data_IF_408987803877
#
_entry.id   IF_408987803877
#
_cell.length_a   1.000
_cell.length_b   1.000
_cell.length_c   1.000
_cell.angle_alpha   90.00
_cell.angle_beta   90.00
_cell.angle_gamma   90.00
#
_symmetry.space_group_name_H-M   'P 1'
#
loop_
_entity.id
_entity.type
_entity.pdbx_description
1 polymer ?
#
# COMPACT_ATOMS: atom_id res chain seq x y z
N UNK A 1 -3.26 1.41 18.06
CA UNK A 1 -3.31 2.83 17.29
C UNK A 1 -2.52 3.86 17.67
N UNK A 2 -3.00 3.59 19.03
CA UNK A 2 -1.76 5.30 19.87
C UNK A 2 -0.41 5.16 19.69
N UNK A 3 -0.07 3.96 20.16
CA UNK A 3 1.89 4.22 19.69
C UNK A 3 1.90 4.09 17.80
N UNK A 4 1.66 3.76 17.48
CA UNK A 4 1.76 4.06 15.94
C UNK A 4 1.79 6.03 15.59
N UNK A 5 1.07 6.62 16.31
CA UNK A 5 0.60 8.12 16.22
C UNK A 5 1.57 8.92 16.87
N UNK A 6 2.14 7.94 17.92
CA UNK A 6 3.21 8.80 18.55
C UNK A 6 4.54 8.97 18.00
N UNK A 7 4.57 7.89 17.58
CA UNK A 7 6.37 6.74 16.64
C UNK A 7 5.39 8.02 15.53
N UNK A 8 4.95 8.30 15.01
CA UNK A 8 4.89 9.16 13.72
C UNK A 8 5.33 10.53 14.21
N UNK A 9 4.28 11.15 15.50
CA UNK A 9 4.90 12.53 15.61
C UNK A 9 6.33 12.80 15.93
N UNK A 10 7.29 11.69 16.66
CA UNK A 10 8.41 11.45 16.61
C UNK A 10 9.33 11.43 15.77
N UNK A 11 9.19 10.45 14.59
CA UNK A 11 9.34 10.78 13.51
C UNK A 11 9.63 11.83 12.69
N UNK A 12 8.73 12.82 12.62
CA UNK A 12 8.64 13.82 12.37
C UNK A 12 9.59 15.33 12.58
N UNK A 13 10.08 14.50 13.82
CA UNK A 13 11.54 15.55 14.41
C UNK A 13 12.78 15.05 13.82
N UNK A 14 12.54 13.78 13.08
CA UNK A 14 13.84 13.21 12.80
C UNK A 14 13.89 13.66 11.32
N UNK A 15 12.98 13.94 10.79
CA UNK A 15 12.31 14.19 9.25
C UNK A 15 13.44 14.72 8.73
N UNK A 16 14.16 16.24 9.20
CA UNK A 16 15.33 17.45 8.49
C UNK A 16 16.52 16.67 9.02
N UNK A 17 17.08 15.91 9.98
CA UNK A 17 18.01 14.58 9.80
C UNK A 17 18.42 13.74 8.57
N UNK A 18 17.52 13.08 8.33
CA UNK A 18 17.37 12.09 7.27
C UNK A 18 18.08 12.25 5.80
N UNK A 19 19.13 11.19 5.56
CA UNK A 19 19.40 11.44 4.44
C UNK A 19 18.64 11.10 2.81
N UNK A 20 18.88 11.83 2.03
CA UNK A 20 18.10 11.37 1.05
C UNK A 20 17.59 10.61 0.60
N UNK A 21 18.39 9.30 0.32
CA UNK A 21 18.35 7.91 0.03
C UNK A 21 16.63 7.65 0.84
N UNK A 22 17.02 7.87 2.36
CA UNK A 22 15.78 7.67 3.39
C UNK A 22 14.17 8.52 2.72
N UNK A 23 14.52 9.45 1.87
CA UNK A 23 13.04 10.16 1.75
C UNK A 23 12.86 9.58 0.12
N UNK A 24 13.64 9.08 -0.63
CA UNK A 24 13.54 8.57 -2.08
C UNK A 24 12.89 7.33 -1.77
N UNK A 25 13.52 6.60 -0.41
CA UNK A 25 13.01 5.17 -0.03
C UNK A 25 11.23 5.37 0.19
N UNK A 26 10.92 6.21 1.24
CA UNK A 26 10.14 6.87 1.54
C UNK A 26 8.82 7.54 0.61
N UNK A 27 9.30 7.72 -0.38
CA UNK A 27 8.14 8.11 -1.48
C UNK A 27 7.93 6.83 -2.12
N UNK A 28 8.70 6.08 -2.57
CA UNK A 28 8.95 4.67 -3.35
C UNK A 28 7.73 4.09 -2.55
N UNK A 29 7.93 3.89 -0.98
CA UNK A 29 6.89 2.90 0.05
C UNK A 29 5.24 3.35 -0.26
N UNK A 30 5.69 4.67 0.14
CA UNK A 30 4.31 5.83 0.25
C UNK A 30 3.39 5.20 -1.53
N UNK A 31 3.79 5.54 -3.00
CA UNK A 31 3.71 5.61 -3.97
C UNK A 31 2.92 3.92 -3.99
N UNK A 32 3.90 3.27 -3.81
CA UNK A 32 3.61 1.60 -3.83
C UNK A 32 2.50 1.34 -2.79
N UNK A 33 2.30 1.76 -1.83
CA UNK A 33 1.05 1.29 -0.84
C UNK A 33 -0.24 1.94 -1.64
N UNK A 34 -0.12 2.93 -1.44
CA UNK A 34 -0.97 3.60 -2.36
C UNK A 34 -1.69 3.02 -3.38
N UNK A 35 -0.81 2.58 -4.78
CA UNK A 35 -1.16 1.97 -5.34
C UNK A 35 -2.05 0.64 -5.20
N UNK A 36 -1.44 -0.28 -4.34
CA UNK A 36 -1.87 -1.07 -4.00
C UNK A 36 -3.38 -1.19 -3.24
N UNK A 37 -4.05 -0.41 -2.59
CA UNK A 37 -5.28 0.51 -2.17
C UNK A 37 -6.05 0.58 -3.38
N UNK A 38 -5.26 1.56 -4.03
CA UNK A 38 -6.44 2.39 -5.07
C UNK A 38 -6.60 1.44 -5.76
N UNK A 39 -5.48 0.83 -6.68
CA UNK A 39 -5.66 0.37 -7.99
C UNK A 39 -6.11 -1.27 -7.26
N UNK A 40 -5.62 -1.56 -6.67
CA UNK A 40 -6.09 -2.88 -5.85
C UNK A 40 -7.05 -3.22 -5.26
N UNK A 41 -7.18 -2.81 -4.03
CA UNK A 41 -7.87 -3.20 -3.21
C UNK A 41 -9.61 -2.30 -3.52
N UNK A 42 -9.39 -0.98 -4.22
CA UNK A 42 -10.46 -0.43 -4.73
C UNK A 42 -10.69 -0.95 -5.52
N UNK A 43 -10.04 -0.69 -6.66
CA UNK A 43 -10.67 -0.76 -8.72
C UNK A 43 -10.64 -2.11 -8.48
N UNK A 44 -10.07 -2.82 -8.36
CA UNK A 44 -9.47 -4.16 -9.08
C UNK A 44 -10.39 -5.69 -8.55
N UNK A 45 -10.15 -4.88 -6.95
CA UNK A 45 -10.86 -6.08 -6.19
C UNK A 45 -12.45 -6.03 -5.60
N UNK A 46 -12.49 -4.31 -5.02
CA UNK A 46 -14.05 -4.49 -4.86
C UNK A 46 -15.09 -3.98 -5.91
N UNK A 47 -14.48 -2.97 -7.08
CA UNK A 47 -15.48 -2.68 -7.90
C UNK A 47 -15.01 -3.59 -9.36
N UNK A 48 -14.36 -4.14 -9.04
CA UNK A 48 -13.95 -5.06 -10.89
C UNK A 48 -13.90 -4.25 -11.61
N UNK A 49 -13.50 -3.02 -12.08
CA UNK A 49 -13.19 -1.89 -12.91
C UNK A 49 -12.50 -2.50 -14.12
N UNK A 50 -12.07 -3.39 -13.79
CA UNK A 50 -10.59 -3.96 -15.07
C UNK A 50 -10.40 -5.33 -14.71
N UNK A 51 -9.75 -6.15 -15.91
CA UNK A 51 -8.77 -7.56 -15.48
C UNK A 51 -7.40 -7.05 -15.80
N UNK A 52 -7.41 -7.55 -14.85
CA UNK A 52 -5.51 -7.51 -14.44
C UNK A 52 -5.11 -8.68 -15.10
N UNK A 53 -3.85 -9.02 -15.24
CA UNK A 53 -2.87 -10.27 -15.33
C UNK A 53 -2.44 -10.52 -14.23
N UNK A 54 -1.93 -11.91 -14.19
CA UNK A 54 -1.23 -12.43 -13.30
C UNK A 54 -0.27 -11.63 -12.53
N UNK A 55 0.37 -11.51 -13.39
CA UNK A 55 1.93 -10.79 -12.23
C UNK A 55 1.53 -9.44 -12.13
N UNK A 56 0.33 -8.40 -12.63
CA UNK A 56 -0.12 -7.32 -12.08
C UNK A 56 -1.09 -7.66 -10.71
N UNK A 57 -1.85 -8.65 -10.75
CA UNK A 57 -2.43 -9.30 -9.74
C UNK A 57 -1.60 -9.55 -8.40
N UNK A 58 -0.05 -9.74 -8.47
CA UNK A 58 0.84 -10.54 -7.55
C UNK A 58 1.16 -9.22 -6.72
N UNK A 59 1.66 -8.28 -7.91
CA UNK A 59 2.11 -6.86 -7.35
C UNK A 59 1.33 -6.37 -6.81
N UNK A 60 0.01 -5.85 -7.08
CA UNK A 60 -0.83 -5.41 -6.66
C UNK A 60 -1.66 -5.84 -4.75
N UNK A 61 -0.96 -7.21 -5.02
CA UNK A 61 -1.65 -8.41 -3.85
C UNK A 61 -0.34 -7.78 -2.95
N UNK A 62 0.97 -7.44 -2.87
CA UNK A 62 2.13 -7.46 -2.44
C UNK A 62 2.01 -5.76 -1.88
N UNK A 63 1.75 -4.76 -3.18
CA UNK A 63 1.37 -3.30 -2.59
C UNK A 63 0.86 -3.41 -1.43
N UNK A 64 -0.48 -3.94 -1.44
CA UNK A 64 -1.87 -3.88 -0.75
C UNK A 64 -1.35 -4.39 0.90
N UNK A 65 -0.77 -5.33 0.74
CA UNK A 65 -0.03 -5.88 2.20
C UNK A 65 0.63 -4.80 2.95
N UNK A 66 1.63 -4.38 2.06
CA UNK A 66 2.79 -2.86 2.47
C UNK A 66 1.89 -1.83 3.10
N UNK A 67 0.54 -1.40 2.62
CA UNK A 67 -0.37 -0.63 3.03
C UNK A 67 -1.12 -0.97 4.56
N UNK A 68 -1.09 -2.18 4.92
CA UNK A 68 -1.38 -2.34 6.04
C UNK A 68 -3.03 -2.00 6.70
N UNK A 69 -3.84 -2.25 5.41
CA UNK A 69 -5.06 -2.26 5.76
C UNK A 69 -6.02 -3.54 5.82
N UNK A 70 -6.99 -3.41 6.20
CA UNK A 70 -7.75 -4.67 6.76
C UNK A 70 -9.11 -5.08 5.08
N UNK A 71 -8.65 -5.40 4.59
CA UNK A 71 -9.44 -5.86 3.24
C UNK A 71 -10.79 -6.59 3.03
N UNK A 72 -11.74 -5.78 3.24
CA UNK A 72 -13.09 -6.98 3.88
C UNK A 72 -13.34 -7.28 2.25
N UNK A 73 -13.47 -8.50 1.98
CA UNK A 73 -13.93 -9.50 0.88
C UNK A 73 -13.03 -9.22 -0.35
N UNK A 74 -13.55 -10.10 -1.13
CA UNK A 74 -13.03 -10.46 -2.59
C UNK A 74 -11.38 -10.69 -3.22
N UNK A 75 -10.42 -11.71 -1.94
CA UNK A 75 -9.22 -12.20 -3.16
C UNK A 75 -10.56 -12.98 -3.75
N UNK A 76 -11.05 -13.03 -5.27
CA UNK A 76 -11.90 -14.72 -5.71
C UNK A 76 -10.57 -15.41 -6.04
N UNK A 77 -11.08 -16.80 -5.37
CA UNK A 77 -9.55 -17.51 -5.29
C UNK A 77 -9.48 -18.05 -6.62
N UNK A 78 -10.79 -17.96 -7.87
CA UNK A 78 -10.90 -18.53 -8.81
C UNK A 78 -11.34 -18.02 -9.74
N UNK A 79 -11.55 -16.82 -10.09
CA UNK A 79 -12.15 -16.46 -11.28
C UNK A 79 -11.51 -15.81 -12.20
N UNK A 80 -10.69 -16.71 -13.26
CA UNK A 80 -10.82 -16.27 -14.78
C UNK A 80 -12.15 -17.00 -15.53
#
# INVERSE_FOLDING_TARGET
MTLLHIGAVYGITLVPSAHVLTWAWFVFCFLTSALGVTAGAHRLWSHRSYKASLPLRIFLATANSMAFQVQHGSFPPHLY
#
